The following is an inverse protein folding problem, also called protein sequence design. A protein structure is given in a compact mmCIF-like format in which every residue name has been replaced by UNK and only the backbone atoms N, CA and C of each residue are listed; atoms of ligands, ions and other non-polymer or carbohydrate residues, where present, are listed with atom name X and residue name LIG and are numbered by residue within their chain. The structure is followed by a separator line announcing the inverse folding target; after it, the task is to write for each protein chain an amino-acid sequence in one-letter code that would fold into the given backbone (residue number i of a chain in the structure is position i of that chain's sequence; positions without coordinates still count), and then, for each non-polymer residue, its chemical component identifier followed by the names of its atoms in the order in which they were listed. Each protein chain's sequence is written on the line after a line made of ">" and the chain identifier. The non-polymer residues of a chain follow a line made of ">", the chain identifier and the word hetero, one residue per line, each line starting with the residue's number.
data_IF_502868205472
#
_entry.id   IF_502868205472
#
_cell.length_a   1.000
_cell.length_b   1.000
_cell.length_c   1.000
_cell.angle_alpha   90.00
_cell.angle_beta   90.00
_cell.angle_gamma   90.00
#
_symmetry.space_group_name_H-M   'P 1'
#
loop_
_entity.id
_entity.type
_entity.pdbx_description
1 polymer ?
#
# COMPACT_ATOMS: atom_id res chain seq x y z
N UNK A 1 17.82 18.74 -7.95
CA UNK A 1 16.59 18.87 -6.49
C UNK A 1 15.46 19.69 -7.18
N UNK A 2 14.84 19.76 -6.40
CA UNK A 2 13.51 20.23 -6.37
C UNK A 2 13.46 21.40 -5.60
N UNK A 3 14.10 21.77 -4.49
CA UNK A 3 14.44 22.94 -3.79
C UNK A 3 15.46 24.11 -4.34
N UNK A 4 15.92 23.13 -4.86
CA UNK A 4 16.95 23.99 -6.11
C UNK A 4 16.65 24.67 -7.30
N UNK A 5 15.50 24.23 -7.60
CA UNK A 5 14.15 24.59 -9.12
C UNK A 5 13.90 25.78 -8.55
N UNK A 6 13.27 25.76 -7.02
CA UNK A 6 12.45 26.86 -6.19
C UNK A 6 13.27 27.72 -6.18
N UNK A 7 14.49 27.92 -5.80
CA UNK A 7 15.69 28.55 -5.34
C UNK A 7 16.13 29.63 -6.40
N UNK A 8 16.01 28.83 -7.88
CA UNK A 8 16.30 29.12 -9.07
C UNK A 8 15.08 30.55 -9.43
N UNK A 9 14.16 29.64 -9.35
CA UNK A 9 12.66 30.56 -9.49
C UNK A 9 13.01 31.88 -8.65
N UNK A 10 13.16 31.59 -7.35
CA UNK A 10 13.42 32.72 -6.45
C UNK A 10 13.82 34.49 -6.75
N UNK A 11 14.88 33.29 -7.91
CA UNK A 11 16.38 34.47 -7.94
C UNK A 11 16.09 34.78 -9.36
N UNK A 12 14.86 34.55 -10.22
CA UNK A 12 14.96 35.05 -11.11
C UNK A 12 15.80 33.85 -12.46
N UNK A 13 16.23 33.30 -12.24
CA UNK A 13 16.36 32.01 -13.68
C UNK A 13 15.77 31.08 -13.86
N UNK A 14 14.48 31.68 -14.05
CA UNK A 14 13.53 31.18 -14.43
C UNK A 14 13.42 29.81 -15.52
N UNK A 15 13.98 29.72 -16.20
CA UNK A 15 14.19 29.22 -17.65
C UNK A 15 15.27 28.08 -16.85
N UNK A 16 16.25 27.67 -16.02
CA UNK A 16 16.92 27.19 -15.38
C UNK A 16 15.74 26.02 -14.65
N UNK A 17 15.48 26.71 -13.92
CA UNK A 17 13.94 25.87 -12.96
C UNK A 17 13.56 25.32 -13.83
N UNK A 18 12.76 25.50 -14.46
CA UNK A 18 11.93 25.17 -15.51
C UNK A 18 12.41 23.97 -16.59
N UNK A 19 13.84 23.73 -16.61
CA UNK A 19 14.44 22.86 -16.94
C UNK A 19 14.79 21.83 -16.34
N UNK A 20 14.84 22.15 -14.60
CA UNK A 20 14.57 21.10 -13.36
C UNK A 20 13.50 20.37 -13.18
N UNK A 21 12.72 21.45 -13.36
CA UNK A 21 11.23 20.78 -13.55
C UNK A 21 10.63 19.99 -14.53
N UNK A 22 11.06 20.43 -15.74
CA UNK A 22 10.89 19.38 -16.74
C UNK A 22 11.74 17.85 -16.62
N UNK A 23 12.99 17.80 -15.98
CA UNK A 23 13.59 16.01 -15.67
C UNK A 23 12.55 15.72 -14.23
N UNK A 24 12.48 16.40 -13.29
CA UNK A 24 11.71 16.07 -12.24
C UNK A 24 10.16 15.43 -12.19
N UNK A 25 9.65 15.96 -13.01
CA UNK A 25 7.97 15.62 -13.52
C UNK A 25 8.13 14.43 -14.00
N UNK A 26 8.89 13.57 -14.43
CA UNK A 26 9.63 12.37 -15.16
C UNK A 26 9.49 11.44 -13.74
N UNK A 27 9.55 11.95 -12.24
CA UNK A 27 9.62 10.98 -11.77
C UNK A 27 8.40 10.83 -10.60
N UNK A 28 8.38 9.19 -10.58
CA UNK A 28 6.76 9.08 -9.56
C UNK A 28 7.09 9.19 -8.19
N UNK A 29 7.59 10.08 -7.55
CA UNK A 29 7.45 10.49 -6.60
C UNK A 29 6.76 12.36 -6.20
N UNK A 30 7.21 12.54 -4.61
CA UNK A 30 6.04 13.64 -4.14
C UNK A 30 7.10 14.91 -5.03
N UNK A 31 8.04 14.91 -5.26
CA UNK A 31 8.57 16.26 -5.95
C UNK A 31 8.75 16.38 -7.33
N UNK A 32 8.70 14.99 -8.07
CA UNK A 32 7.72 15.02 -9.24
C UNK A 32 6.70 15.40 -9.43
N UNK A 33 5.49 14.93 -8.70
CA UNK A 33 4.41 15.18 -8.87
C UNK A 33 4.49 17.14 -9.02
N UNK A 34 5.00 17.61 -7.70
CA UNK A 34 5.08 19.22 -7.16
C UNK A 34 5.66 19.41 -8.64
N UNK A 35 6.90 19.62 -9.00
CA UNK A 35 7.60 19.74 -10.84
C UNK A 35 6.71 19.74 -11.42
N UNK A 36 5.72 18.51 -11.48
CA UNK A 36 4.74 18.43 -13.16
C UNK A 36 3.66 19.91 -12.96
N UNK A 37 3.13 19.77 -11.25
CA UNK A 37 2.41 21.18 -10.76
C UNK A 37 3.29 22.15 -11.88
N UNK A 38 4.02 22.71 -11.39
CA UNK A 38 5.20 24.05 -11.69
C UNK A 38 5.17 24.47 -12.99
N UNK A 39 5.23 23.33 -13.96
CA UNK A 39 5.38 23.01 -15.49
C UNK A 39 3.65 23.32 -15.86
N UNK A 40 2.47 22.83 -15.44
CA UNK A 40 1.11 22.97 -15.68
C UNK A 40 1.32 20.93 -16.32
N UNK A 41 2.05 19.94 -16.10
CA UNK A 41 2.08 18.39 -16.83
C UNK A 41 1.25 17.59 -15.79
N UNK A 42 0.53 16.85 -16.67
CA UNK A 42 -0.34 15.47 -15.75
C UNK A 42 1.35 14.85 -15.51
N UNK A 43 0.82 14.13 -14.01
CA UNK A 43 1.38 12.91 -13.39
C UNK A 43 2.49 12.31 -14.37
N UNK A 44 3.23 11.87 -14.23
CA UNK A 44 4.00 10.30 -14.33
C UNK A 44 4.20 9.28 -13.49
N UNK A 45 3.14 8.87 -13.72
CA UNK A 45 2.61 7.15 -12.92
C UNK A 45 3.57 6.06 -12.99
N UNK A 46 4.14 6.35 -14.82
CA UNK A 46 5.62 4.92 -14.82
C UNK A 46 4.75 3.59 -14.35
N UNK A 47 3.70 3.24 -14.84
CA UNK A 47 3.25 1.67 -14.63
C UNK A 47 3.13 1.03 -15.29
N UNK A 48 4.15 -0.19 -14.99
CA UNK A 48 4.40 -1.65 -15.67
C UNK A 48 3.80 -2.56 -15.05
N UNK A 49 2.75 -2.95 -15.65
CA UNK A 49 2.14 -4.30 -15.08
C UNK A 49 2.80 -5.67 -15.12
N UNK A 50 2.67 -6.27 -14.61
CA UNK A 50 3.48 -7.60 -14.86
C UNK A 50 3.11 -8.20 -15.88
N UNK A 51 3.48 -8.97 -16.60
CA UNK A 51 3.16 -9.70 -18.05
C UNK A 51 2.76 -10.61 -17.42
N UNK A 52 1.18 -11.23 -18.54
CA UNK A 52 1.18 -12.23 -18.26
C UNK A 52 1.64 -13.81 -18.67
N UNK A 53 2.69 -14.42 -17.57
CA UNK A 53 3.64 -15.24 -17.85
C UNK A 53 2.62 -16.64 -17.44
N UNK A 54 1.83 -17.03 -18.04
CA UNK A 54 0.91 -18.53 -17.24
C UNK A 54 2.27 -19.56 -17.03
N UNK A 55 3.28 -19.91 -17.59
CA UNK A 55 4.21 -21.00 -17.49
C UNK A 55 4.51 -20.89 -15.80
N UNK A 56 5.39 -19.25 -15.42
CA UNK A 56 6.13 -19.04 -14.60
C UNK A 56 4.76 -19.29 -13.66
N UNK A 57 3.92 -18.49 -13.76
CA UNK A 57 2.80 -18.32 -12.53
C UNK A 57 2.32 -19.89 -12.47
N UNK A 58 2.27 -20.80 -13.02
CA UNK A 58 2.06 -22.26 -12.55
C UNK A 58 3.28 -22.76 -11.76
N UNK A 59 4.44 -22.63 -12.01
CA UNK A 59 5.56 -23.03 -11.69
C UNK A 59 5.92 -22.49 -10.23
N UNK A 60 5.87 -21.15 -10.23
CA UNK A 60 5.83 -20.56 -8.76
C UNK A 60 4.75 -21.28 -8.25
N UNK A 61 3.74 -21.03 -8.28
CA UNK A 61 2.09 -21.69 -7.40
C UNK A 61 2.17 -23.39 -7.29
N UNK A 62 2.85 -23.93 -7.84
CA UNK A 62 3.10 -25.59 -7.11
C UNK A 62 4.84 -25.35 -6.72
N UNK A 63 5.14 -24.70 -6.20
CA UNK A 63 6.49 -24.75 -5.30
C UNK A 63 5.70 -25.44 -3.87
N UNK A 64 6.51 -26.05 -3.28
CA UNK A 64 5.92 -26.59 -2.15
C UNK A 64 5.89 -25.60 -0.89
N UNK A 65 6.98 -25.13 -0.91
CA UNK A 65 6.53 -23.55 -0.03
C UNK A 65 5.73 -22.65 0.21
N UNK A 66 5.14 -22.39 -1.33
CA UNK A 66 3.40 -21.94 -1.74
C UNK A 66 2.55 -22.49 -1.63
N UNK A 67 2.47 -23.70 -1.95
CA UNK A 67 1.42 -24.68 -1.27
C UNK A 67 1.54 -24.83 -0.13
N UNK A 68 2.51 -24.88 0.91
CA UNK A 68 2.22 -25.08 2.37
C UNK A 68 1.71 -23.30 3.07
N UNK A 69 2.09 -22.09 2.26
CA UNK A 69 2.08 -20.91 2.64
C UNK A 69 0.46 -20.99 2.09
N UNK A 70 -0.20 -21.09 1.09
CA UNK A 70 -1.72 -21.53 0.92
C UNK A 70 -2.34 -21.81 1.58
N UNK A 71 -1.76 -23.35 2.06
CA UNK A 71 -2.91 -23.93 3.05
C UNK A 71 -2.89 -23.19 4.52
N UNK A 72 -1.64 -23.18 5.47
CA UNK A 72 -1.46 -22.27 5.97
C UNK A 72 -2.81 -20.82 6.35
N UNK A 73 -2.07 -20.08 5.05
CA UNK A 73 -3.55 -18.99 4.56
C UNK A 73 -4.51 -19.23 4.90
N UNK A 74 -4.94 -20.40 4.50
CA UNK A 74 -6.88 -20.77 4.40
C UNK A 74 -7.25 -21.49 5.97
N UNK A 75 -5.98 -21.40 6.56
CA UNK A 75 -6.38 -21.98 7.94
C UNK A 75 -6.07 -20.95 8.94
N UNK A 76 -6.26 -19.45 8.85
CA UNK A 76 -5.58 -18.26 9.38
C UNK A 76 -4.63 -18.50 10.31
N UNK A 77 -3.28 -19.29 9.63
CA UNK A 77 -1.90 -19.78 10.59
C UNK A 77 -0.95 -18.36 9.96
N UNK A 78 -0.96 -17.20 10.00
CA UNK A 78 -0.77 -16.27 8.97
C UNK A 78 0.67 -15.95 9.46
N UNK A 79 1.31 -16.37 10.80
CA UNK A 79 2.55 -16.79 11.58
C UNK A 79 3.24 -17.63 10.14
N UNK A 80 2.54 -18.96 10.16
CA UNK A 80 3.42 -19.74 9.31
C UNK A 80 3.08 -19.83 7.85
N UNK A 81 2.24 -19.16 7.18
CA UNK A 81 2.29 -18.56 6.11
C UNK A 81 3.12 -17.93 5.52
N UNK A 82 3.38 -17.32 5.98
CA UNK A 82 4.21 -15.79 6.13
C UNK A 82 5.86 -16.36 6.23
N UNK A 83 5.70 -17.09 6.97
CA UNK A 83 7.43 -17.95 7.22
C UNK A 83 7.69 -19.03 5.93
N UNK A 84 6.37 -19.73 5.38
CA UNK A 84 6.79 -20.53 4.37
C UNK A 84 6.62 -19.18 2.83
N UNK A 85 5.93 -18.62 3.00
CA UNK A 85 5.80 -17.53 2.02
C UNK A 85 7.20 -16.87 1.44
N UNK A 86 8.20 -16.29 3.18
CA UNK A 86 9.05 -16.20 3.09
C UNK A 86 10.36 -16.48 2.69
N UNK A 87 10.40 -18.27 3.01
CA UNK A 87 11.07 -18.92 2.71
C UNK A 87 11.69 -19.12 1.38
N UNK A 88 9.77 -19.18 0.43
CA UNK A 88 10.33 -19.02 -0.85
C UNK A 88 11.10 -18.19 -2.11
N UNK A 89 10.43 -16.91 -1.29
CA UNK A 89 11.22 -15.59 -1.79
C UNK A 89 12.68 -15.49 -1.41
N UNK A 90 13.12 -16.14 -1.38
CA UNK A 90 14.58 -16.51 -0.80
C UNK A 90 15.52 -16.44 -1.59
N UNK A 91 14.75 -17.91 -2.80
CA UNK A 91 15.29 -17.65 -3.92
C UNK A 91 15.02 -17.37 -5.25
N UNK A 92 14.19 -16.66 -5.56
CA UNK A 92 13.24 -15.99 -6.22
C UNK A 92 14.30 -14.61 -6.87
N UNK A 93 14.06 -14.19 -7.91
CA UNK A 93 14.22 -13.18 -8.79
C UNK A 93 13.24 -12.26 -8.74
N UNK A 94 13.19 -10.92 -8.68
CA UNK A 94 12.63 -9.80 -8.73
C UNK A 94 11.61 -9.76 -10.20
N UNK A 95 11.63 -10.65 -11.18
CA UNK A 95 10.28 -10.37 -11.76
C UNK A 95 9.56 -12.25 -11.29
N UNK A 96 9.96 -12.75 -10.37
CA UNK A 96 9.28 -13.99 -9.95
C UNK A 96 8.87 -13.92 -8.37
N UNK A 97 9.65 -12.80 -7.83
CA UNK A 97 9.09 -12.04 -6.88
C UNK A 97 7.44 -11.34 -6.78
N UNK A 98 8.10 -10.68 -8.09
CA UNK A 98 6.69 -10.02 -9.09
C UNK A 98 5.22 -11.05 -9.16
N UNK A 99 5.21 -12.15 -10.13
CA UNK A 99 4.42 -12.90 -10.16
C UNK A 99 3.88 -13.84 -8.77
N UNK A 100 4.70 -13.92 -7.68
CA UNK A 100 4.36 -14.52 -6.46
C UNK A 100 3.18 -13.11 -6.10
N UNK A 101 3.89 -12.51 -5.91
CA UNK A 101 3.06 -10.57 -5.70
C UNK A 101 1.09 -11.28 -6.25
N UNK A 102 1.57 -11.24 -7.46
CA UNK A 102 0.32 -11.09 -8.15
C UNK A 102 -0.21 -13.00 -7.99
N UNK A 103 0.38 -13.99 -7.22
CA UNK A 103 -0.84 -15.13 -7.10
C UNK A 103 -0.82 -14.66 -5.51
N UNK A 104 -0.06 -14.07 -4.82
CA UNK A 104 -1.02 -13.50 -3.44
C UNK A 104 -2.17 -12.94 -3.77
N UNK A 105 -2.40 -11.66 -4.93
CA UNK A 105 -3.91 -10.96 -5.21
C UNK A 105 -4.85 -11.96 -5.06
N UNK A 106 -4.70 -13.02 -5.77
CA UNK A 106 -5.27 -14.47 -6.48
C UNK A 106 -6.22 -15.15 -5.09
N UNK A 107 -5.13 -15.33 -4.15
CA UNK A 107 -5.95 -15.70 -2.73
C UNK A 107 -6.42 -14.86 -2.07
N UNK A 108 -6.29 -13.44 -2.27
CA UNK A 108 -6.46 -12.92 -1.57
C UNK A 108 -5.91 -12.04 -0.61
N UNK A 109 -4.88 -12.34 -0.65
CA UNK A 109 -3.54 -11.65 0.59
C UNK A 109 -3.13 -10.78 0.25
N UNK A 110 -3.75 -9.58 -0.25
CA UNK A 110 -3.07 -8.41 -0.77
C UNK A 110 -2.08 -8.12 -0.03
N UNK A 111 -2.08 -7.49 1.27
CA UNK A 111 -1.32 -7.53 2.04
C UNK A 111 0.56 -7.72 1.70
N UNK A 112 0.61 -9.36 1.63
CA UNK A 112 1.14 -9.84 1.32
C UNK A 112 2.18 -9.66 -0.12
N UNK A 113 0.85 -9.11 -0.84
CA UNK A 113 1.22 -8.86 -2.47
C UNK A 113 2.20 -7.33 -2.15
N UNK A 114 1.61 -6.52 -1.36
CA UNK A 114 2.27 -4.72 -1.19
C UNK A 114 3.68 -5.01 -0.81
N UNK A 115 3.99 -6.06 0.28
CA UNK A 115 5.15 -6.58 1.16
C UNK A 115 6.27 -6.97 0.52
N UNK A 116 5.63 -8.19 -0.70
CA UNK A 116 6.42 -8.78 -1.56
C UNK A 116 7.09 -7.85 -2.61
N UNK A 117 6.30 -6.94 -3.32
CA UNK A 117 6.61 -6.26 -4.27
C UNK A 117 7.83 -4.79 -3.68
N UNK A 118 7.43 -4.61 -2.43
CA UNK A 118 8.09 -3.81 -1.61
C UNK A 118 10.15 -4.07 -1.27
N UNK A 119 9.60 -5.81 -1.32
CA UNK A 119 11.19 -6.67 -1.04
C UNK A 119 11.38 -6.93 -2.32
N UNK A 120 10.77 -6.61 -3.37
CA UNK A 120 11.33 -6.72 -4.76
C UNK A 120 11.86 -5.65 -4.99
N UNK A 121 11.13 -4.52 -4.60
CA UNK A 121 12.11 -3.05 -5.15
C UNK A 121 11.61 -3.08 -6.70
N UNK A 122 10.12 -3.92 -6.69
CA UNK A 122 9.81 -3.28 -8.13
C UNK A 122 8.31 -2.60 -8.21
N UNK A 123 8.64 -1.41 -8.12
CA UNK A 123 8.11 -0.32 -7.83
C UNK A 123 7.16 0.65 -9.03
N UNK A 124 6.96 -0.53 -9.90
CA UNK A 124 6.18 0.64 -10.49
C UNK A 124 4.87 -0.49 -11.48
N UNK A 125 4.69 -1.70 -10.52
CA UNK A 125 3.36 -2.28 -10.58
C UNK A 125 2.36 -1.72 -9.68
N UNK A 126 1.72 -0.61 -10.19
CA UNK A 126 0.93 0.46 -8.78
C UNK A 126 -0.42 -0.83 -8.39
N UNK A 127 -0.93 -1.67 -9.83
CA UNK A 127 -2.06 -2.19 -9.00
C UNK A 127 -1.78 -3.38 -8.44
N UNK A 128 -0.64 -3.69 -7.95
CA UNK A 128 -0.19 -4.76 -6.93
C UNK A 128 0.20 -4.37 -5.84
N UNK A 129 0.51 -2.69 -5.78
CA UNK A 129 0.99 -1.72 -4.60
C UNK A 129 0.18 -1.01 -4.36
N UNK A 130 -0.95 -0.54 -4.84
CA UNK A 130 -1.78 0.44 -4.30
C UNK A 130 -3.40 -0.55 -4.66
N UNK A 131 -3.84 -1.64 -4.24
CA UNK A 131 -4.89 -2.08 -4.35
C UNK A 131 -5.93 -1.23 -3.90
N UNK A 132 -7.25 -1.18 -4.27
CA UNK A 132 -8.20 -0.45 -4.08
C UNK A 132 -9.61 -1.37 -3.10
N UNK A 133 -9.35 -1.69 -1.93
CA UNK A 133 -9.69 -2.75 -0.93
C UNK A 133 -10.72 -1.71 -0.43
N UNK A 134 -11.89 -2.28 0.82
CA UNK A 134 -12.74 -2.13 1.06
C UNK A 134 -13.92 -0.16 0.58
N UNK A 135 -13.41 -0.75 -0.82
CA UNK A 135 -13.77 0.69 -1.37
C UNK A 135 -15.35 1.62 -1.18
N UNK A 136 -16.41 0.54 -1.19
CA UNK A 136 -17.96 1.11 -0.14
C UNK A 136 -17.32 1.91 0.99
N UNK A 137 -16.58 0.56 1.77
CA UNK A 137 -16.84 1.54 3.32
C UNK A 137 -16.06 2.72 3.20
N UNK A 138 -14.85 2.75 2.55
CA UNK A 138 -14.01 4.23 2.88
C UNK A 138 -14.13 5.01 1.85
N UNK A 139 -14.78 5.23 0.92
CA UNK A 139 -15.38 5.94 -0.03
C UNK A 139 -16.66 6.69 0.75
N UNK A 140 -17.62 6.03 1.70
CA UNK A 140 -18.66 6.12 2.44
C UNK A 140 -18.55 7.35 3.39
N UNK A 141 -17.08 6.80 4.04
CA UNK A 141 -16.81 7.59 5.25
C UNK A 141 -15.72 8.90 4.79
N UNK A 142 -15.07 9.12 3.77
CA UNK A 142 -14.53 9.56 2.70
C UNK A 142 -15.31 10.95 2.47
N UNK A 143 -16.41 10.81 1.99
CA UNK A 143 -17.39 11.20 1.01
C UNK A 143 -17.97 11.80 2.71
N UNK A 144 -19.21 11.59 3.52
CA UNK A 144 -19.53 11.86 4.58
C UNK A 144 -18.67 12.95 5.22
N UNK A 145 -17.66 12.85 5.46
CA UNK A 145 -16.43 13.92 6.25
C UNK A 145 -15.87 15.14 5.25
N UNK A 146 -16.11 15.09 3.70
CA UNK A 146 -15.38 15.98 3.17
C UNK A 146 -13.78 15.83 3.02
N UNK A 147 -13.15 14.68 3.31
CA UNK A 147 -11.89 13.87 3.07
C UNK A 147 -11.97 13.46 1.04
N UNK A 148 -10.45 13.68 0.64
CA UNK A 148 -10.51 12.97 -0.64
C UNK A 148 -10.21 11.44 -0.19
N UNK A 149 -10.91 10.48 -0.99
CA UNK A 149 -10.88 9.08 -0.52
C UNK A 149 -9.65 8.99 -0.79
N UNK A 150 -8.91 8.93 -2.07
CA UNK A 150 -7.16 8.67 -2.28
C UNK A 150 -6.43 8.78 -1.08
N UNK A 151 -6.46 10.01 0.04
CA UNK A 151 -5.93 10.41 0.97
C UNK A 151 -6.24 9.12 2.26
N UNK A 152 -7.77 9.03 1.69
CA UNK A 152 -7.70 8.09 2.70
C UNK A 152 -7.57 6.64 2.39
N UNK A 153 -7.40 6.14 1.48
CA UNK A 153 -6.31 4.93 1.14
C UNK A 153 -5.62 4.93 0.92
N UNK A 154 -4.47 6.11 0.79
CA UNK A 154 -3.19 6.21 1.36
C UNK A 154 -2.74 5.85 2.78
N UNK A 155 -3.50 6.67 3.46
CA UNK A 155 -3.49 5.92 5.01
C UNK A 155 -3.80 4.95 5.28
N UNK A 156 -4.58 4.45 4.92
CA UNK A 156 -5.02 3.09 5.24
C UNK A 156 -4.12 1.87 4.96
N UNK A 157 -2.99 2.01 3.54
CA UNK A 157 -1.94 1.67 3.34
C UNK A 157 -0.86 1.71 3.66
N UNK A 158 -0.73 2.98 4.27
CA UNK A 158 0.96 3.53 4.94
C UNK A 158 0.57 2.98 6.05
N UNK A 159 -0.62 2.61 7.36
CA UNK A 159 -0.61 2.23 8.63
C UNK A 159 -0.72 0.55 8.87
N UNK A 160 -1.45 0.04 8.03
CA UNK A 160 -1.66 -1.30 7.94
C UNK A 160 -1.64 -2.53 6.51
N UNK A 161 -1.13 -1.62 5.52
CA UNK A 161 -1.39 -2.21 3.97
C UNK A 161 -2.53 -3.39 4.49
N UNK A 162 -3.84 -2.89 4.71
CA UNK A 162 -5.11 -3.02 4.71
C UNK A 162 -5.61 -4.42 5.24
N UNK A 163 -4.68 -4.17 6.06
CA UNK A 163 -5.09 -5.34 7.46
C UNK A 163 -5.76 -5.21 8.38
N UNK A 164 -6.82 -5.98 8.68
CA UNK A 164 -7.87 -5.33 9.41
C UNK A 164 -7.57 -5.57 11.40
N UNK A 165 -6.85 -6.57 11.61
CA UNK A 165 -6.76 -6.87 12.68
C UNK A 165 -5.45 -6.74 13.17
N UNK A 166 -4.11 -5.82 12.56
CA UNK A 166 -2.93 -5.83 13.04
C UNK A 166 -3.61 -4.84 14.30
N UNK A 167 -2.04 -5.26 14.65
CA UNK A 167 -2.13 -4.37 16.08
C UNK A 167 -0.22 -3.86 16.16
N UNK A 168 0.08 -2.35 16.10
CA UNK A 168 1.22 -2.01 16.47
C UNK A 168 1.59 -2.31 18.25
N UNK A 169 3.38 -2.70 18.21
CA UNK A 169 3.94 -3.18 19.67
C UNK A 169 3.24 -1.77 20.80
N UNK A 170 3.31 -0.52 20.02
CA UNK A 170 2.68 0.47 20.90
C UNK A 170 1.23 0.27 21.50
N UNK A 171 0.77 -0.67 20.67
CA UNK A 171 -0.95 -0.52 20.99
C UNK A 171 -2.41 -0.07 19.72
N UNK A 172 -1.15 0.68 18.76
CA UNK A 172 -2.39 0.99 17.92
C UNK A 172 -2.95 -0.15 17.33
N UNK A 173 -4.07 0.25 16.07
CA UNK A 173 -5.57 -1.18 16.14
C UNK A 173 -6.38 -0.72 14.97
N UNK A 174 -5.97 -1.87 13.90
CA UNK A 174 -6.92 -1.56 12.78
C UNK A 174 -6.12 -1.11 11.27
N UNK A 175 -7.21 -0.84 10.38
CA UNK A 175 -6.64 -0.22 9.42
C UNK A 175 -6.19 1.02 9.24
N UNK A 176 -6.81 1.87 10.25
CA UNK A 176 -6.08 3.14 10.14
C UNK A 176 -5.10 3.38 11.54
N UNK A 177 -4.56 2.66 12.14
CA UNK A 177 -4.04 2.07 13.30
C UNK A 177 -4.04 3.13 14.33
N UNK A 178 -5.03 3.16 14.83
CA UNK A 178 -5.35 4.07 15.75
C UNK A 178 -5.64 3.85 17.14
N UNK A 179 -4.94 4.77 17.86
CA UNK A 179 -4.38 4.65 19.47
C UNK A 179 -5.56 4.00 20.65
N UNK A 180 -5.87 3.63 21.31
CA UNK A 180 -6.93 3.06 21.91
C UNK A 180 -7.51 4.57 22.80
N UNK A 181 -6.75 5.39 23.38
CA UNK A 181 -7.14 6.33 23.72
C UNK A 181 -7.78 7.37 22.48
N UNK A 182 -7.26 8.10 21.60
CA UNK A 182 -8.03 8.66 20.50
C UNK A 182 -9.12 8.12 19.97
N UNK A 183 -9.55 6.45 19.83
CA UNK A 183 -10.58 5.57 20.05
C UNK A 183 -11.41 5.69 20.59
N UNK A 184 -11.19 5.69 22.26
CA UNK A 184 -12.62 6.14 23.28
C UNK A 184 -12.90 7.49 22.78
N UNK A 185 -12.17 8.55 23.16
CA UNK A 185 -12.02 9.83 22.48
C UNK A 185 -13.17 10.15 20.75
N UNK A 186 -13.19 9.86 19.65
CA UNK A 186 -13.67 9.82 18.95
C UNK A 186 -14.76 9.15 18.72
N UNK A 187 -15.09 7.58 19.36
CA UNK A 187 -16.38 6.84 19.89
C UNK A 187 -17.24 7.70 21.14
N UNK A 188 -16.62 8.45 21.73
CA UNK A 188 -17.55 9.32 22.91
C UNK A 188 -18.14 10.48 22.12
N UNK A 189 -17.43 11.20 20.96
CA UNK A 189 -17.47 12.09 19.76
C UNK A 189 -19.08 12.23 19.14
N UNK A 190 -18.35 10.96 18.38
CA UNK A 190 -20.00 10.61 17.41
C UNK A 190 -20.96 9.66 18.03
N UNK A 191 -21.23 9.29 19.43
CA UNK A 191 -22.04 9.16 20.47
C UNK A 191 -21.92 7.41 20.17
N UNK A 192 -20.93 6.73 20.17
CA UNK A 192 -21.02 5.29 20.49
C UNK A 192 -21.15 4.79 21.88
N UNK A 193 -21.98 4.45 22.22
CA UNK A 193 -22.01 4.12 23.31
C UNK A 193 -21.15 2.74 23.72
N UNK A 194 -20.29 2.15 24.76
CA UNK A 194 -19.75 1.22 24.79
C UNK A 194 -18.77 0.65 23.65
N UNK A 195 -17.49 1.73 23.05
CA UNK A 195 -17.17 1.45 22.60
C UNK A 195 -15.76 0.42 23.64
N UNK A 196 -15.49 -0.38 23.08
CA UNK A 196 -14.51 -1.39 23.84
C UNK A 196 -13.07 -1.64 22.79
N UNK A 197 -12.02 -1.18 23.36
CA UNK A 197 -10.35 -1.17 22.36
C UNK A 197 -10.35 -2.42 22.70
N UNK A 198 -10.55 -3.61 22.74
CA UNK A 198 -9.92 -5.00 22.81
C UNK A 198 -10.04 -5.55 21.52
N UNK A 199 -8.35 -6.40 21.27
CA UNK A 199 -7.69 -7.12 20.42
C UNK A 199 -9.05 -8.45 20.20
N UNK A 200 -9.59 -8.60 20.81
CA UNK A 200 -10.81 -9.88 20.79
C UNK A 200 -11.86 -8.94 19.90
N UNK A 201 -12.07 -7.15 19.40
CA UNK A 201 -13.41 -7.74 19.15
C UNK A 201 -13.23 -7.53 17.46
N UNK A 202 -12.93 -8.22 16.71
CA UNK A 202 -12.78 -8.74 15.53
C UNK A 202 -14.49 -8.39 14.77
N UNK A 203 -15.25 -8.29 15.70
CA UNK A 203 -16.64 -8.06 15.02
C UNK A 203 -16.85 -6.94 15.10
N UNK A 204 -16.64 -5.76 15.49
CA UNK A 204 -16.97 -4.45 15.75
C UNK A 204 -16.50 -3.42 14.70
N UNK A 205 -15.60 -4.27 13.41
CA UNK A 205 -14.92 -3.28 12.47
C UNK A 205 -15.11 -3.83 10.96
N UNK A 206 -16.25 -4.73 11.28
CA UNK A 206 -17.23 -5.44 9.69
C UNK A 206 -17.96 -4.03 9.49
#
# INVERSE_FOLDING_TARGET
>A
TYWHARALEETGEIEKAKQIYIKLAKERDYYGFLAADKINKPYSMNHYPVTDDKEEFKRISSLPAMKRAYEFYQLDMNTNARREWNHALNKMTTYQMQMAAALAVKWGWHNRAIITMSRAKALDNLVLRFPILFEALLTKHAKKNNIDRSWVFGVVRAESAFIEDISSPVGALGLMQVMPRTGRSVAKHIGIKNFKTSKKNKKLMK
#
